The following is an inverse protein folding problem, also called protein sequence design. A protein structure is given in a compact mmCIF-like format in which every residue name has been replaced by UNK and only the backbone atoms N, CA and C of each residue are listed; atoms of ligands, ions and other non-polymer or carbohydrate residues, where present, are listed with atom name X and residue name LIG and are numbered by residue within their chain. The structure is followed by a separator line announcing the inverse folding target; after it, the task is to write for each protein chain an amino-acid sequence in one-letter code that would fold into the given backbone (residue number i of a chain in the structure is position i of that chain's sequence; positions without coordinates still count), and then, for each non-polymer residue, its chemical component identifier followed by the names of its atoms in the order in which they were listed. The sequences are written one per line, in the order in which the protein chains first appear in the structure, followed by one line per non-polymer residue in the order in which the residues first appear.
data_IF_161464947709
#
_entry.id   IF_161464947709
#
_cell.length_a   1.000
_cell.length_b   1.000
_cell.length_c   1.000
_cell.angle_alpha   90.00
_cell.angle_beta   90.00
_cell.angle_gamma   90.00
#
_symmetry.space_group_name_H-M   'P 1'
#
loop_
_entity.id
_entity.type
_entity.pdbx_description
1 polymer ?
#
# COMPACT_ATOMS: atom_id res chain seq x y z
N UNK A 1 -20.84 -66.29 6.86
CA UNK A 1 -21.73 -65.07 7.52
C UNK A 1 -23.26 -66.36 8.17
N UNK A 2 -22.97 -67.28 7.82
CA UNK A 2 -24.22 -68.31 8.45
C UNK A 2 -24.36 -68.51 10.17
N UNK A 3 -23.17 -68.45 10.39
CA UNK A 3 -23.09 -68.69 11.83
C UNK A 3 -23.90 -67.68 13.08
N UNK A 4 -23.31 -66.55 12.51
CA UNK A 4 -24.06 -65.44 13.65
C UNK A 4 -25.48 -65.58 13.41
N UNK A 5 -26.64 -65.90 12.40
CA UNK A 5 -27.64 -65.82 12.40
C UNK A 5 -28.64 -67.04 13.60
N UNK A 6 -27.56 -67.47 14.02
CA UNK A 6 -28.24 -69.12 14.58
C UNK A 6 -28.09 -68.67 15.89
N UNK A 7 -27.64 -67.78 16.55
CA UNK A 7 -27.55 -67.24 18.23
C UNK A 7 -28.25 -65.93 17.99
N UNK A 8 -29.15 -65.72 17.51
CA UNK A 8 -30.45 -64.30 17.63
C UNK A 8 -31.21 -64.40 19.08
N UNK A 9 -31.24 -63.46 19.82
CA UNK A 9 -32.21 -63.84 20.54
C UNK A 9 -33.43 -63.81 20.32
N UNK A 10 -34.58 -64.45 20.97
CA UNK A 10 -35.69 -64.89 20.60
C UNK A 10 -37.03 -63.81 21.01
N UNK A 11 -36.41 -63.05 21.72
CA UNK A 11 -37.56 -62.26 22.29
C UNK A 11 -37.46 -60.69 22.04
N UNK A 12 -38.14 -60.05 21.80
CA UNK A 12 -38.71 -59.11 20.84
C UNK A 12 -37.80 -57.60 21.39
N UNK A 13 -37.76 -57.71 22.60
CA UNK A 13 -37.03 -57.09 23.46
C UNK A 13 -35.67 -57.12 23.77
N UNK A 14 -35.09 -58.51 23.21
CA UNK A 14 -33.64 -58.12 23.00
C UNK A 14 -33.18 -58.33 21.77
N UNK A 15 -34.01 -58.32 20.52
CA UNK A 15 -33.68 -58.03 19.45
C UNK A 15 -33.60 -56.56 19.56
N UNK A 16 -34.36 -55.52 19.92
CA UNK A 16 -34.63 -54.55 20.03
C UNK A 16 -33.41 -53.98 20.36
N UNK A 17 -32.88 -54.75 22.11
CA UNK A 17 -31.13 -54.09 22.16
C UNK A 17 -30.30 -54.39 21.60
N UNK A 18 -30.23 -55.39 21.06
CA UNK A 18 -29.09 -55.85 20.05
C UNK A 18 -29.02 -54.81 18.55
N UNK A 19 -30.41 -54.85 18.05
CA UNK A 19 -30.09 -53.42 16.61
C UNK A 19 -29.75 -52.41 17.18
N UNK A 20 -30.30 -51.55 18.44
CA UNK A 20 -29.29 -50.28 19.14
C UNK A 20 -28.00 -50.20 19.07
N UNK A 21 -27.77 -51.36 19.91
CA UNK A 21 -26.46 -51.63 19.89
C UNK A 21 -25.73 -51.83 18.65
N UNK A 22 -26.16 -52.72 17.73
CA UNK A 22 -25.86 -52.53 16.50
C UNK A 22 -25.44 -51.46 15.53
N UNK A 23 -26.51 -50.38 16.23
CA UNK A 23 -27.04 -48.97 15.28
C UNK A 23 -26.12 -48.02 15.89
N UNK A 24 -25.45 -48.02 17.26
CA UNK A 24 -24.75 -47.67 17.84
C UNK A 24 -23.01 -47.75 17.51
N UNK A 25 -22.78 -49.20 17.41
CA UNK A 25 -21.66 -49.14 16.94
C UNK A 25 -21.02 -48.83 15.26
N UNK A 26 -22.64 -49.18 14.37
CA UNK A 26 -22.40 -48.40 13.15
C UNK A 26 -21.95 -47.15 12.94
N UNK A 27 -23.15 -46.62 14.10
CA UNK A 27 -22.28 -45.01 13.84
C UNK A 27 -21.38 -44.46 14.22
N UNK A 28 -21.10 -45.07 15.09
CA UNK A 28 -19.50 -44.91 16.14
C UNK A 28 -18.57 -44.87 14.91
N UNK A 29 -18.40 -46.01 14.28
CA UNK A 29 -17.56 -46.75 13.33
C UNK A 29 -17.83 -45.61 11.93
N UNK A 30 -18.88 -44.80 11.41
CA UNK A 30 -18.91 -44.20 10.47
C UNK A 30 -18.38 -42.71 10.77
N UNK A 31 -18.89 -42.20 12.27
CA UNK A 31 -17.33 -41.17 12.77
C UNK A 31 -16.23 -41.26 12.85
N UNK A 32 -15.64 -42.38 12.59
CA UNK A 32 -14.59 -42.94 12.64
C UNK A 32 -13.51 -42.94 11.78
N UNK A 33 -15.07 -43.20 10.56
CA UNK A 33 -14.42 -43.02 9.20
C UNK A 33 -14.12 -41.86 8.26
N UNK A 34 -15.29 -41.17 9.14
CA UNK A 34 -15.39 -39.59 8.30
C UNK A 34 -14.02 -38.91 8.76
N UNK A 35 -13.86 -39.10 10.03
CA UNK A 35 -12.88 -38.05 10.90
C UNK A 35 -11.25 -38.65 10.62
N UNK A 36 -11.26 -40.07 10.39
CA UNK A 36 -10.22 -40.32 9.53
C UNK A 36 -9.89 -40.08 7.88
N UNK A 37 -11.38 -39.67 7.17
CA UNK A 37 -10.91 -39.44 5.43
C UNK A 37 -10.71 -37.69 5.91
N UNK A 38 -11.29 -37.24 6.78
CA UNK A 38 -10.60 -35.67 6.86
C UNK A 38 -9.03 -35.63 7.19
N UNK A 39 -8.59 -35.71 8.02
CA UNK A 39 -7.35 -36.22 8.39
C UNK A 39 -6.32 -36.68 7.35
N UNK A 40 -7.13 -37.47 6.47
CA UNK A 40 -5.88 -37.84 5.40
C UNK A 40 -6.29 -36.83 4.22
N UNK A 41 -7.91 -36.40 3.90
CA UNK A 41 -7.62 -35.08 3.24
C UNK A 41 -6.70 -34.23 3.24
N UNK A 42 -6.44 -33.74 4.64
CA UNK A 42 -5.50 -32.49 5.40
C UNK A 42 -4.25 -33.00 4.88
N UNK A 43 -3.80 -34.17 5.25
CA UNK A 43 -2.19 -34.81 5.40
C UNK A 43 -1.49 -34.58 3.67
N UNK A 44 -3.00 -35.12 3.09
CA UNK A 44 -2.87 -34.40 1.41
C UNK A 44 -2.63 -33.76 0.43
N UNK A 45 -3.70 -32.47 1.78
CA UNK A 45 -3.51 -31.44 1.31
C UNK A 45 -2.19 -31.01 1.91
N UNK A 46 -1.30 -30.76 2.54
CA UNK A 46 -0.52 -30.65 3.10
C UNK A 46 1.19 -31.30 2.23
N UNK A 47 0.94 -32.03 2.38
CA UNK A 47 1.94 -33.39 1.49
C UNK A 47 2.02 -32.85 -0.27
N UNK A 48 0.59 -33.05 -0.65
CA UNK A 48 0.29 -32.54 -2.15
C UNK A 48 -0.17 -31.39 -2.64
N UNK A 49 -0.73 -30.26 -1.59
CA UNK A 49 -1.17 -29.25 -2.09
C UNK A 49 -0.51 -28.23 -2.50
N UNK A 50 -0.50 -26.81 -2.73
CA UNK A 50 0.81 -26.11 -2.68
C UNK A 50 0.75 -25.12 -1.61
N UNK A 51 1.92 -25.52 -1.29
CA UNK A 51 2.74 -24.71 0.18
C UNK A 51 2.45 -23.30 -0.13
N UNK A 52 1.59 -22.40 -1.35
CA UNK A 52 1.65 -21.51 -1.45
C UNK A 52 0.36 -20.89 -1.68
N UNK A 53 0.11 -19.81 -1.46
CA UNK A 53 -0.92 -19.14 -1.77
C UNK A 53 -1.11 -18.53 -3.09
N UNK A 54 -0.55 -19.14 -4.22
CA UNK A 54 -0.34 -18.64 -5.47
C UNK A 54 -1.77 -18.98 -5.94
N UNK A 55 -3.11 -18.21 -5.74
CA UNK A 55 -3.90 -18.33 -6.42
C UNK A 55 -3.97 -17.97 -7.89
N UNK A 56 -4.41 -18.75 -8.42
CA UNK A 56 -4.43 -19.25 -9.56
C UNK A 56 -5.41 -18.50 -11.18
N UNK A 57 -6.15 -17.28 -10.10
CA UNK A 57 -7.11 -17.85 -10.93
C UNK A 57 -7.19 -16.00 -11.34
N UNK A 58 -6.44 -15.30 -11.41
CA UNK A 58 -5.52 -14.06 -11.85
C UNK A 58 -4.52 -14.14 -13.06
N UNK A 59 -4.85 -14.36 -14.17
CA UNK A 59 -4.12 -14.07 -14.98
C UNK A 59 -3.72 -12.51 -15.39
N UNK A 60 -3.83 -11.79 -14.61
CA UNK A 60 -3.71 -10.14 -14.77
C UNK A 60 -2.71 -9.50 -13.26
N UNK A 61 -2.44 -10.19 -12.49
CA UNK A 61 -1.66 -9.51 -10.84
C UNK A 61 0.09 -8.76 -11.34
N UNK A 62 0.29 -9.84 -12.46
CA UNK A 62 1.62 -8.77 -12.88
C UNK A 62 2.09 -8.49 -14.23
N UNK A 63 0.76 -8.89 -14.64
CA UNK A 63 0.80 -8.32 -16.25
C UNK A 63 -0.65 -7.41 -16.65
N UNK A 64 -0.68 -6.69 -15.33
CA UNK A 64 -1.97 -5.82 -15.29
C UNK A 64 -1.76 -4.51 -16.32
N UNK A 65 -0.41 -3.97 -16.67
CA UNK A 65 -0.26 -3.49 -18.01
C UNK A 65 -0.27 -3.57 -18.64
N UNK A 66 -0.33 -5.11 -19.08
CA UNK A 66 -0.53 -5.89 -20.31
C UNK A 66 -2.12 -6.23 -20.86
N UNK A 67 -2.74 -6.21 -19.80
CA UNK A 67 -3.70 -6.50 -19.50
C UNK A 67 -4.65 -5.36 -20.02
N UNK A 68 -4.54 -4.33 -19.48
CA UNK A 68 -5.38 -2.72 -19.36
C UNK A 68 -4.72 -2.25 -21.29
N UNK A 69 -3.82 -2.50 -21.77
CA UNK A 69 -3.77 -2.23 -22.80
C UNK A 69 -4.16 -2.85 -24.22
N UNK A 70 -4.49 -4.06 -23.86
CA UNK A 70 -5.19 -5.05 -25.06
C UNK A 70 -6.77 -4.26 -25.03
N UNK A 71 -7.07 -3.72 -23.85
CA UNK A 71 -8.67 -3.17 -23.32
C UNK A 71 -8.73 -1.80 -24.36
N UNK A 72 -7.92 -0.88 -24.25
CA UNK A 72 -7.54 0.75 -24.97
C UNK A 72 -7.76 -0.05 -26.23
N UNK A 73 -8.52 0.98 -27.22
CA UNK A 73 -8.55 0.47 -28.57
C UNK A 73 -6.86 1.60 -28.94
N UNK A 74 -5.72 0.96 -30.08
CA UNK A 74 -4.60 1.39 -30.05
C UNK A 74 -4.96 2.91 -30.52
N UNK A 75 -4.05 3.62 -29.29
CA UNK A 75 -3.88 5.41 -29.61
C UNK A 75 -2.47 5.46 -30.36
N UNK A 76 -2.38 5.40 -31.55
CA UNK A 76 -1.48 5.20 -32.56
C UNK A 76 -0.24 6.18 -32.00
N UNK A 77 0.64 6.25 -31.39
CA UNK A 77 1.61 7.11 -31.05
C UNK A 77 1.85 7.84 -32.11
N UNK A 78 1.20 9.03 -32.61
CA UNK A 78 1.52 9.69 -34.00
C UNK A 78 2.12 11.38 -33.54
N UNK A 79 3.77 11.54 -33.59
CA UNK A 79 3.96 12.73 -33.27
C UNK A 79 3.73 13.59 -34.63
N UNK A 80 2.82 14.21 -34.67
CA UNK A 80 2.67 14.97 -36.04
C UNK A 80 1.78 16.23 -35.59
N UNK A 81 1.98 17.44 -35.82
CA UNK A 81 1.51 19.34 -35.90
C UNK A 81 -0.16 18.72 -36.65
N UNK A 82 -0.65 20.03 -35.98
CA UNK A 82 -2.19 20.23 -36.08
C UNK A 82 -2.60 20.42 -37.28
N UNK A 83 -2.35 20.00 -38.53
CA UNK A 83 -3.47 20.53 -40.06
C UNK A 83 -3.96 19.29 -40.24
N UNK A 84 -5.37 19.59 -40.49
CA UNK A 84 -6.22 18.69 -41.24
C UNK A 84 -7.74 18.23 -40.94
N UNK A 85 -8.55 18.83 -40.70
CA UNK A 85 -9.92 17.83 -40.83
C UNK A 85 -10.30 17.23 -42.23
N UNK A 86 -10.08 15.69 -42.15
CA UNK A 86 -10.48 15.23 -43.47
C UNK A 86 -12.29 14.90 -42.94
N UNK A 87 -13.40 15.22 -43.73
CA UNK A 87 -14.30 15.02 -43.90
C UNK A 87 -14.29 13.23 -44.32
N UNK A 88 -15.16 12.16 -43.57
CA UNK A 88 -15.70 11.13 -44.21
C UNK A 88 -16.56 10.90 -43.49
N UNK A 89 -17.97 10.33 -44.41
CA UNK A 89 -19.66 10.24 -44.09
C UNK A 89 -18.77 8.88 -42.67
N UNK A 90 -19.47 9.66 -41.62
CA UNK A 90 -19.54 8.25 -40.60
C UNK A 90 -18.49 8.54 -39.77
N UNK A 91 -19.05 9.21 -38.44
CA UNK A 91 -18.29 9.64 -36.99
C UNK A 91 -16.68 10.28 -37.04
N UNK A 92 -17.24 11.55 -36.45
CA UNK A 92 -16.05 12.39 -35.99
C UNK A 92 -15.56 11.61 -34.88
N UNK A 93 -14.65 10.85 -35.01
CA UNK A 93 -13.68 10.65 -33.74
C UNK A 93 -12.60 11.80 -34.20
N UNK A 94 -13.33 12.34 -32.69
CA UNK A 94 -11.67 13.56 -32.10
C UNK A 94 -11.39 13.13 -31.40
N UNK A 95 -9.81 12.72 -31.96
CA UNK A 95 -9.05 12.52 -31.20
C UNK A 95 -8.11 13.02 -30.33
N UNK A 96 -8.55 12.28 -28.60
CA UNK A 96 -8.60 13.03 -27.31
C UNK A 96 -7.04 13.90 -27.30
N UNK A 97 -7.27 14.97 -26.92
CA UNK A 97 -6.08 16.11 -26.58
C UNK A 97 -5.66 15.22 -25.85
N UNK A 98 -4.41 15.30 -25.13
CA UNK A 98 -3.62 14.83 -23.79
C UNK A 98 -4.04 16.23 -23.21
N UNK A 99 -4.40 15.93 -21.98
CA UNK A 99 -4.92 16.23 -20.86
C UNK A 99 -3.34 17.15 -20.28
N UNK A 100 -3.52 18.50 -19.84
CA UNK A 100 -2.33 19.49 -19.70
C UNK A 100 -1.66 18.89 -18.66
N UNK A 101 -0.66 18.35 -18.07
CA UNK A 101 0.34 18.55 -16.99
C UNK A 101 -0.25 19.27 -15.87
N UNK A 102 -0.36 18.52 -14.37
CA UNK A 102 -1.17 19.90 -13.45
C UNK A 102 0.04 21.52 -13.32
N UNK A 103 -0.99 22.39 -13.45
CA UNK A 103 0.26 23.66 -13.37
C UNK A 103 0.63 24.01 -12.06
N UNK A 104 0.79 22.89 -10.96
CA UNK A 104 1.48 23.01 -9.75
C UNK A 104 2.76 22.82 -9.40
N UNK A 105 2.98 21.63 -10.47
CA UNK A 105 4.22 20.78 -10.72
C UNK A 105 5.77 21.96 -10.65
N UNK A 106 6.20 21.95 -10.09
CA UNK A 106 7.49 22.62 -10.51
C UNK A 106 8.09 21.85 -11.62
N UNK A 107 8.57 23.37 -12.68
CA UNK A 107 9.10 22.96 -13.96
C UNK A 107 10.23 23.12 -14.00
N UNK A 108 11.69 22.05 -14.21
CA UNK A 108 13.01 22.77 -14.74
C UNK A 108 12.59 22.38 -16.08
N UNK A 109 12.99 23.86 -16.79
CA UNK A 109 13.49 24.15 -18.32
C UNK A 109 14.90 23.87 -18.79
N UNK A 110 15.30 23.11 -19.65
CA UNK A 110 15.99 22.76 -20.06
C UNK A 110 15.82 23.20 -21.57
N UNK A 111 16.56 23.96 -22.13
CA UNK A 111 16.39 24.62 -23.41
C UNK A 111 17.57 24.04 -23.99
N UNK A 112 17.14 23.34 -25.23
CA UNK A 112 17.70 22.45 -26.17
C UNK A 112 18.17 23.52 -27.50
N UNK A 113 19.22 24.56 -27.61
CA UNK A 113 19.98 25.25 -28.05
C UNK A 113 21.10 24.49 -29.40
N UNK A 114 20.87 24.97 -30.31
CA UNK A 114 22.07 24.57 -31.55
C UNK A 114 22.98 25.40 -31.16
N UNK A 115 24.67 24.96 -31.39
CA UNK A 115 25.72 25.78 -30.97
C UNK A 115 25.90 26.93 -32.13
N UNK A 116 27.07 27.75 -31.50
CA UNK A 116 26.97 28.85 -32.31
C UNK A 116 27.78 28.35 -33.99
N UNK A 117 28.18 27.81 -34.05
CA UNK A 117 28.35 27.19 -35.43
C UNK A 117 26.90 26.98 -36.45
N UNK A 118 26.36 26.29 -35.68
CA UNK A 118 24.93 25.72 -36.07
C UNK A 118 24.06 27.18 -36.35
N UNK A 119 23.86 27.95 -35.61
CA UNK A 119 23.60 29.08 -35.93
C UNK A 119 23.41 30.20 -37.40
N UNK A 120 24.48 29.58 -38.41
CA UNK A 120 25.05 30.33 -39.15
C UNK A 120 23.91 29.74 -40.37
N UNK A 121 23.20 30.22 -40.94
CA UNK A 121 22.83 29.69 -42.23
C UNK A 121 23.99 29.12 -43.79
N UNK A 122 23.67 27.60 -43.89
CA UNK A 122 25.10 27.25 -44.51
C UNK A 122 24.86 27.42 -46.13
N UNK A 123 23.97 28.46 -47.04
CA UNK A 123 23.95 28.67 -48.08
C UNK A 123 24.24 29.86 -47.86
N UNK A 124 24.08 30.99 -47.38
CA UNK A 124 23.99 32.63 -47.41
C UNK A 124 25.07 33.46 -46.37
N UNK A 125 25.20 32.64 -45.52
CA UNK A 125 26.15 32.60 -44.09
C UNK A 125 26.11 33.68 -43.10
N UNK A 126 24.56 34.47 -43.01
CA UNK A 126 23.59 35.11 -41.92
C UNK A 126 23.23 34.29 -40.93
N UNK A 127 23.17 34.86 -40.05
CA UNK A 127 22.78 34.73 -38.39
C UNK A 127 21.25 34.13 -38.69
N UNK A 128 20.82 32.95 -37.75
CA UNK A 128 19.79 32.05 -37.63
C UNK A 128 18.86 32.91 -36.55
N UNK A 129 17.57 33.42 -37.17
CA UNK A 129 16.63 33.93 -36.06
C UNK A 129 15.49 33.19 -35.35
N UNK A 130 15.11 33.05 -34.14
CA UNK A 130 14.71 32.39 -33.55
C UNK A 130 13.16 32.65 -34.03
N UNK A 131 12.62 31.49 -34.98
CA UNK A 131 11.28 32.25 -35.37
C UNK A 131 9.96 31.26 -34.27
N UNK A 132 10.15 30.31 -33.90
CA UNK A 132 9.15 29.69 -33.20
C UNK A 132 9.82 28.96 -31.67
N UNK A 133 9.23 27.83 -31.48
CA UNK A 133 9.62 26.79 -30.38
C UNK A 133 8.67 26.04 -29.94
N UNK A 134 9.13 24.81 -29.60
CA UNK A 134 7.90 23.45 -29.72
C UNK A 134 8.38 23.41 -28.26
N UNK A 135 7.22 23.05 -27.29
CA UNK A 135 7.08 22.50 -25.78
C UNK A 135 6.61 21.11 -25.65
N UNK A 136 7.42 20.43 -25.11
CA UNK A 136 7.57 19.33 -24.55
C UNK A 136 7.27 19.50 -23.19
N UNK A 137 6.49 18.93 -22.67
CA UNK A 137 6.80 18.48 -21.16
C UNK A 137 6.58 16.74 -20.83
N UNK A 138 7.66 17.04 -20.02
CA UNK A 138 7.95 15.28 -19.59
C UNK A 138 7.34 15.21 -17.53
N UNK A 139 7.55 13.98 -17.17
CA UNK A 139 7.65 14.14 -15.90
C UNK A 139 8.74 13.45 -15.82
N UNK A 140 9.97 13.84 -14.79
CA UNK A 140 10.77 13.15 -14.03
C UNK A 140 10.54 12.91 -12.90
N UNK A 141 10.78 11.87 -12.21
CA UNK A 141 10.90 11.29 -10.26
C UNK A 141 12.16 11.25 -9.57
N UNK A 142 12.37 12.54 -9.10
CA UNK A 142 13.74 13.14 -8.23
C UNK A 142 13.12 11.57 -6.47
N UNK A 143 13.77 10.59 -6.29
CA UNK A 143 13.85 9.78 -6.00
C UNK A 143 13.76 10.05 -4.07
N UNK A 144 13.32 9.79 -3.21
CA UNK A 144 13.59 10.21 -1.66
C UNK A 144 14.71 10.21 -1.47
N UNK A 145 15.20 11.39 -1.30
CA UNK A 145 16.82 11.50 -0.56
C UNK A 145 16.51 11.49 1.00
N UNK A 146 17.72 11.04 1.50
CA UNK A 146 17.14 11.12 2.72
C UNK A 146 18.66 11.68 3.26
N UNK A 147 18.09 12.66 4.12
CA UNK A 147 19.71 13.57 5.10
C UNK A 147 19.64 13.88 6.23
N UNK A 148 21.16 13.88 6.92
CA UNK A 148 21.54 13.95 8.44
C UNK A 148 21.34 14.95 9.06
N UNK A 149 20.47 15.58 9.87
CA UNK A 149 20.54 16.81 10.57
C UNK A 149 21.39 16.92 11.65
N UNK A 150 22.63 17.35 11.78
CA UNK A 150 23.26 17.11 12.60
C UNK A 150 23.55 18.78 13.56
N UNK A 151 22.45 18.04 14.78
CA UNK A 151 22.46 19.33 15.89
C UNK A 151 23.59 19.47 17.19
N UNK A 152 24.81 20.58 16.69
CA UNK A 152 25.74 20.99 17.21
C UNK A 152 25.14 21.60 18.37
N UNK A 153 25.73 21.39 19.36
CA UNK A 153 25.26 22.39 20.56
C UNK A 153 26.78 22.78 21.10
N UNK A 154 26.91 24.07 21.30
CA UNK A 154 27.92 24.89 22.02
C UNK A 154 28.15 25.03 23.53
N UNK A 155 29.37 24.45 24.37
CA UNK A 155 29.04 24.72 25.81
C UNK A 155 30.02 26.26 26.20
N UNK A 156 29.66 26.38 26.98
CA UNK A 156 30.33 27.69 27.71
C UNK A 156 30.42 27.85 28.72
N UNK A 157 31.69 27.95 29.27
CA UNK A 157 31.84 28.09 30.73
C UNK A 157 32.51 29.30 30.41
N UNK A 158 32.50 29.40 32.55
CA UNK A 158 33.52 31.06 32.77
C UNK A 158 34.73 30.48 33.33
N UNK A 159 35.56 31.12 32.79
CA UNK A 159 37.29 30.65 33.19
C UNK A 159 37.49 31.40 34.37
N UNK A 160 37.01 32.45 34.87
CA UNK A 160 37.09 32.82 36.04
C UNK A 160 36.76 32.52 37.67
N UNK A 161 35.31 32.36 37.32
CA UNK A 161 34.34 31.72 38.75
C UNK A 161 33.78 30.13 38.17
N UNK A 162 34.52 29.30 37.37
CA UNK A 162 33.90 27.97 37.01
C UNK A 162 32.77 27.70 37.36
N UNK A 163 31.44 28.89 37.42
CA UNK A 163 30.13 28.41 38.08
C UNK A 163 29.31 27.71 36.99
N UNK A 164 29.43 26.41 36.39
CA UNK A 164 28.96 26.19 35.50
C UNK A 164 29.41 26.08 34.15
N UNK A 165 28.54 24.84 32.95
CA UNK A 165 28.31 24.92 32.19
C UNK A 165 27.14 25.52 31.69
N UNK A 166 26.90 26.75 30.55
CA UNK A 166 25.89 26.95 29.57
C UNK A 166 26.05 26.46 28.23
N UNK A 167 24.72 25.79 27.98
CA UNK A 167 24.67 25.34 26.93
C UNK A 167 22.69 25.92 26.16
N UNK A 168 23.00 26.02 25.12
CA UNK A 168 21.08 25.83 24.61
C UNK A 168 20.22 24.33 24.80
N UNK A 169 19.40 24.49 25.38
CA UNK A 169 18.60 23.41 25.01
C UNK A 169 18.29 22.64 23.82
N UNK A 170 17.92 21.46 23.70
CA UNK A 170 17.46 21.21 22.59
C UNK A 170 16.65 21.06 22.32
N UNK A 171 16.36 21.56 20.78
CA UNK A 171 14.90 21.54 20.43
C UNK A 171 13.98 20.64 20.55
N UNK A 172 12.60 20.77 20.64
CA UNK A 172 11.43 19.34 21.41
C UNK A 172 11.54 18.73 19.96
N UNK A 173 11.58 17.14 20.59
CA UNK A 173 11.67 16.55 19.29
C UNK A 173 10.31 15.74 19.60
N UNK A 174 9.39 15.27 18.35
CA UNK A 174 8.24 14.52 19.52
C UNK A 174 8.95 13.01 19.88
N UNK A 175 9.63 12.73 18.99
CA UNK A 175 10.02 11.03 20.15
C UNK A 175 11.59 11.70 20.55
N UNK A 176 11.80 11.88 22.16
CA UNK A 176 13.01 12.65 22.79
C UNK A 176 14.17 11.46 22.27
N UNK A 177 15.79 11.66 21.61
CA UNK A 177 16.52 10.94 21.53
C UNK A 177 16.34 10.17 20.64
N UNK A 178 15.27 10.06 19.88
CA UNK A 178 15.53 9.38 18.35
C UNK A 178 16.17 10.09 17.24
N UNK A 179 16.42 9.00 16.14
CA UNK A 179 17.03 9.10 15.53
C UNK A 179 16.00 9.77 14.18
N UNK A 180 14.73 9.69 14.10
CA UNK A 180 14.15 10.39 13.73
C UNK A 180 13.89 11.68 14.26
N UNK A 181 13.34 12.54 12.74
CA UNK A 181 13.08 14.03 12.94
C UNK A 181 11.59 14.15 12.63
N UNK A 182 10.86 14.76 12.80
CA UNK A 182 8.99 14.48 12.99
C UNK A 182 8.76 14.52 11.30
N UNK A 183 9.24 14.84 10.33
CA UNK A 183 9.23 14.83 8.78
C UNK A 183 9.93 13.21 8.30
N UNK A 184 10.78 12.88 9.23
CA UNK A 184 10.85 10.82 9.15
C UNK A 184 9.85 10.13 9.29
N UNK A 185 9.18 10.77 10.66
CA UNK A 185 8.13 10.02 10.87
C UNK A 185 6.92 9.88 10.53
N UNK A 186 6.89 11.60 10.00
CA UNK A 186 5.46 11.44 9.52
C UNK A 186 5.67 10.46 7.86
N UNK A 187 6.80 10.49 7.10
CA UNK A 187 6.91 9.91 6.23
C UNK A 187 6.79 8.30 6.49
N UNK A 188 7.52 7.77 7.37
CA UNK A 188 7.34 5.96 7.68
C UNK A 188 5.62 5.74 8.12
N UNK A 189 4.54 7.33 8.90
CA UNK A 189 3.33 7.16 9.03
C UNK A 189 2.57 7.03 7.87
N UNK A 190 2.92 7.96 6.98
CA UNK A 190 2.31 8.09 5.79
C UNK A 190 1.71 6.92 5.26
N UNK A 191 3.34 6.57 4.60
CA UNK A 191 3.90 5.27 3.86
C UNK A 191 2.81 3.69 4.35
N UNK A 192 3.27 3.79 5.47
CA UNK A 192 2.45 2.83 6.22
C UNK A 192 1.16 2.77 6.14
N UNK A 193 0.58 3.62 6.70
CA UNK A 193 -1.29 3.90 6.49
C UNK A 193 -1.95 4.75 5.51
N UNK A 194 -1.34 5.44 4.83
CA UNK A 194 -2.23 6.01 3.47
C UNK A 194 -2.03 5.13 2.01
N UNK A 195 -0.70 4.43 2.07
CA UNK A 195 -0.07 4.15 0.88
C UNK A 195 0.17 2.63 0.97
N UNK A 196 -0.48 1.89 2.29
CA UNK A 196 -0.06 0.74 2.84
C UNK A 196 1.01 -0.37 2.15
N UNK A 197 2.01 0.52 2.37
CA UNK A 197 3.39 0.30 2.66
C UNK A 197 3.89 -0.35 3.77
N UNK A 198 4.19 -1.60 4.04
CA UNK A 198 4.42 -2.23 5.40
C UNK A 198 5.78 -1.96 5.50
N UNK A 199 6.09 -2.48 6.88
CA UNK A 199 7.65 -1.53 7.58
C UNK A 199 8.69 -2.28 7.36
N UNK A 200 8.66 -3.47 7.04
CA UNK A 200 9.49 -4.09 6.30
C UNK A 200 10.24 -3.59 5.00
N UNK A 201 9.34 -3.42 4.02
CA UNK A 201 9.24 -2.78 2.54
C UNK A 201 9.99 -1.73 2.92
N UNK A 202 9.28 -0.58 3.68
CA UNK A 202 10.42 0.58 3.72
C UNK A 202 11.40 0.20 4.15
N UNK A 203 11.53 -0.77 5.26
CA UNK A 203 13.09 -0.90 5.59
C UNK A 203 14.22 -1.57 4.34
N UNK A 204 13.64 -2.04 3.37
CA UNK A 204 14.31 -2.45 1.80
C UNK A 204 14.55 -1.27 1.55
N UNK A 205 13.34 -0.31 1.04
CA UNK A 205 13.49 0.77 0.43
C UNK A 205 14.48 1.91 0.82
N UNK A 206 14.85 2.01 2.04
CA UNK A 206 15.34 2.83 2.95
C UNK A 206 17.25 2.60 2.66
N UNK A 207 17.16 1.14 2.90
CA UNK A 207 18.52 0.59 2.30
C UNK A 207 19.01 0.77 1.20
N UNK A 208 18.30 0.95 -0.30
CA UNK A 208 18.99 1.07 -1.48
C UNK A 208 19.27 2.48 -1.40
N UNK A 209 18.47 3.67 -0.71
CA UNK A 209 19.37 4.78 -0.14
C UNK A 209 20.46 4.76 0.77
N UNK A 210 20.70 3.59 1.02
CA UNK A 210 22.44 3.50 2.10
C UNK A 210 21.46 3.46 3.30
N UNK A 211 20.55 3.65 4.20
CA UNK A 211 20.13 3.59 4.96
C UNK A 211 19.80 2.43 5.63
N UNK A 212 20.52 1.87 6.64
CA UNK A 212 20.30 0.58 7.34
C UNK A 212 19.37 1.01 8.67
N UNK A 213 18.12 0.54 8.65
CA UNK A 213 17.10 0.83 9.98
C UNK A 213 15.95 -0.15 10.28
N UNK A 214 16.52 -0.37 11.15
CA UNK A 214 15.47 -2.05 11.84
C UNK A 214 14.17 -2.02 11.61
N UNK A 215 13.51 -2.83 11.15
CA UNK A 215 12.29 -3.02 11.19
C UNK A 215 11.74 -2.88 13.05
N UNK A 216 12.30 -2.51 13.79
CA UNK A 216 11.72 -2.86 15.44
C UNK A 216 11.74 -1.66 15.57
N UNK A 217 12.68 -0.55 14.96
CA UNK A 217 12.97 1.17 14.86
C UNK A 217 11.88 1.53 14.52
N UNK A 218 11.65 1.16 12.98
CA UNK A 218 10.63 2.03 12.94
C UNK A 218 9.39 1.51 13.21
N UNK A 219 8.79 0.39 13.88
CA UNK A 219 7.76 -0.37 14.74
C UNK A 219 7.65 0.67 16.05
N UNK A 220 8.91 0.87 16.62
CA UNK A 220 8.61 1.74 17.84
C UNK A 220 8.59 3.20 17.93
N UNK A 221 8.68 3.55 16.15
CA UNK A 221 8.63 5.22 16.26
C UNK A 221 6.87 4.87 16.16
N UNK A 222 5.97 4.32 15.30
CA UNK A 222 4.92 4.45 15.03
C UNK A 222 3.96 4.16 15.54
N UNK A 223 4.47 3.27 17.47
CA UNK A 223 3.51 3.16 17.95
C UNK A 223 4.02 4.82 19.17
N UNK A 224 5.12 5.21 19.61
CA UNK A 224 4.99 6.14 20.36
C UNK A 224 4.32 7.48 19.52
N UNK A 225 4.39 7.58 18.05
CA UNK A 225 3.10 8.56 17.11
C UNK A 225 1.87 8.38 18.20
N UNK A 226 1.14 6.96 17.71
CA UNK A 226 0.27 6.83 18.35
C UNK A 226 -0.13 7.07 19.61
N UNK A 227 0.84 6.98 20.36
CA UNK A 227 0.61 7.47 21.42
C UNK A 227 0.37 8.91 21.88
N UNK A 228 1.19 9.71 20.97
CA UNK A 228 1.55 11.49 20.93
C UNK A 228 -0.02 11.88 20.09
N UNK A 229 -0.90 11.14 19.16
CA UNK A 229 -1.73 11.41 18.29
C UNK A 229 -2.86 11.18 19.63
N UNK A 230 -3.00 10.18 20.00
CA UNK A 230 -3.93 9.38 21.58
C UNK A 230 -4.79 11.28 22.14
N UNK A 231 -4.26 12.41 22.08
CA UNK A 231 -5.41 13.33 22.45
C UNK A 231 -5.84 13.99 21.13
N UNK A 232 -5.71 13.75 20.21
CA UNK A 232 -6.42 14.31 18.86
C UNK A 232 -7.48 13.12 18.94
N UNK A 233 -7.05 11.93 18.92
CA UNK A 233 -8.11 10.78 18.48
C UNK A 233 -9.24 10.86 19.60
N UNK A 234 -8.98 11.15 20.79
CA UNK A 234 -9.92 11.55 21.72
C UNK A 234 -11.11 13.17 21.54
N UNK A 235 -10.21 13.55 21.11
CA UNK A 235 -10.88 15.38 20.41
C UNK A 235 -11.68 15.16 19.56
N UNK A 236 -11.33 13.97 18.65
CA UNK A 236 -12.25 13.55 17.53
C UNK A 236 -13.34 12.92 17.82
N UNK A 237 -13.07 11.41 18.81
CA UNK A 237 -14.30 11.17 19.77
C UNK A 237 -15.04 12.06 20.40
N UNK A 238 -14.80 12.82 20.97
CA UNK A 238 -15.82 13.88 21.70
C UNK A 238 -16.57 14.78 20.19
N UNK A 239 -15.83 15.17 19.27
CA UNK A 239 -16.54 15.93 18.48
C UNK A 239 -17.65 14.90 18.02
N UNK A 240 -17.28 13.80 17.59
CA UNK A 240 -18.41 12.49 16.95
C UNK A 240 -19.53 12.33 18.06
N UNK A 241 -19.11 12.08 19.19
CA UNK A 241 -20.21 11.94 19.95
C UNK A 241 -21.32 13.20 20.41
N UNK A 242 -20.70 14.39 19.69
CA UNK A 242 -21.58 15.57 20.36
C UNK A 242 -22.64 15.48 18.96
N UNK A 243 -22.39 15.01 17.87
CA UNK A 243 -23.26 14.80 16.65
C UNK A 243 -24.26 13.88 17.16
N UNK A 244 -25.41 14.41 16.94
CA UNK A 244 -26.70 13.80 16.57
C UNK A 244 -26.45 12.38 15.82
N UNK A 245 -26.19 12.42 15.04
CA UNK A 245 -26.03 10.57 13.99
C UNK A 245 -24.32 11.24 13.69
N UNK A 246 -23.77 9.68 13.43
CA UNK A 246 -22.44 8.85 13.50
C UNK A 246 -22.90 8.55 12.30
N UNK A 247 -21.92 8.59 11.08
CA UNK A 247 -22.00 7.78 9.80
C UNK A 247 -21.13 6.57 10.26
N UNK A 248 -20.88 5.12 10.61
CA UNK A 248 -20.08 4.27 10.45
C UNK A 248 -20.39 3.88 8.97
N UNK A 249 -18.74 4.11 8.55
CA UNK A 249 -18.39 2.99 7.09
C UNK A 249 -17.77 1.84 7.64
N UNK A 250 -18.83 0.58 6.47
CA UNK A 250 -18.50 -0.49 6.61
C UNK A 250 -19.76 -1.52 6.49
N UNK A 251 -20.98 -1.03 7.46
CA UNK A 251 -22.28 -1.50 7.57
C UNK A 251 -22.94 -0.38 8.13
N UNK A 252 -23.48 0.46 6.97
CA UNK A 252 -24.04 1.72 7.75
C UNK A 252 -25.06 1.40 8.79
N UNK A 253 -25.00 1.40 10.08
CA UNK A 253 -26.10 1.73 11.20
C UNK A 253 -26.27 3.09 11.66
N UNK A 254 -27.44 3.62 11.32
CA UNK A 254 -27.71 4.65 12.20
C UNK A 254 -27.88 4.51 13.80
N UNK A 255 -26.56 4.93 14.16
CA UNK A 255 -26.72 4.90 15.74
C UNK A 255 -27.59 6.11 16.55
N UNK A 256 -29.18 6.14 16.85
CA UNK A 256 -29.39 7.82 17.21
C UNK A 256 -28.83 7.15 18.80
N UNK A 257 -27.73 8.14 18.92
CA UNK A 257 -27.36 8.62 20.72
C UNK A 257 -28.48 8.98 20.97
N UNK A 258 -29.41 8.11 21.83
CA UNK A 258 -30.74 8.59 22.48
C UNK A 258 -30.30 9.56 24.00
N UNK A 259 -30.46 10.45 24.29
CA UNK A 259 -29.41 11.08 25.29
C UNK A 259 -30.30 10.58 26.52
N UNK A 260 -29.71 10.50 27.74
CA UNK A 260 -29.57 9.90 28.81
C UNK A 260 -29.72 10.98 29.48
N UNK A 261 -31.13 11.10 30.15
CA UNK A 261 -31.62 12.24 30.87
C UNK A 261 -30.79 12.31 32.51
#
# INVERSE_FOLDING_TARGET
MDKALKDLPETPEELRKLVSQLQAERDAFKQRADTLQEQVNILKAWRFGRRSEKFSDHPSLFDEAEAEEQTLPEEEVSDSEPEGTVDVSGHKRTKGKRKPLPANLPRRKVIHDLSEEQKVCGEDGHTLVEIGRDISEQLEIIPAQVTVIRHIRLKYGCPLCHSGVQREPMPLQPIPKALATAAMLAFVAVSKYADALPLYRQNIILARSGVDLPRSTLANWMIRCGQLVQPLINLLRDRMLESGVIQMGGVSRLVEIQEVA
#
